data_IF_876709143351
#
_entry.id   IF_876709143351
#
_cell.length_a   1.000
_cell.length_b   1.000
_cell.length_c   1.000
_cell.angle_alpha   90.00
_cell.angle_beta   90.00
_cell.angle_gamma   90.00
#
_symmetry.space_group_name_H-M   'P 1'
#
loop_
_entity.id
_entity.type
_entity.pdbx_description
1 polymer ?
#
# COMPACT_ATOMS: atom_id res chain seq x y z
N UNK A 1 -27.78 8.64 -4.50
CA UNK A 1 -26.44 9.01 -2.99
C UNK A 1 -25.72 7.58 -2.18
N UNK A 2 -26.28 6.73 -2.36
CA UNK A 2 -25.86 5.50 -1.51
C UNK A 2 -25.20 5.07 -2.81
N UNK A 3 -25.43 4.91 -4.18
CA UNK A 3 -24.89 4.12 -5.01
C UNK A 3 -23.72 5.11 -5.40
N UNK A 4 -23.75 6.55 -5.47
CA UNK A 4 -22.80 7.74 -5.28
C UNK A 4 -21.61 7.04 -4.54
N UNK A 5 -22.21 7.50 -3.48
CA UNK A 5 -21.23 6.99 -1.94
C UNK A 5 -20.62 5.78 -2.28
N UNK A 6 -21.10 4.58 -2.61
CA UNK A 6 -20.87 3.33 -3.12
C UNK A 6 -19.25 3.46 -4.04
N UNK A 7 -19.46 4.18 -5.26
CA UNK A 7 -18.37 4.54 -6.47
C UNK A 7 -16.97 4.91 -5.74
N UNK A 8 -17.36 5.56 -4.44
CA UNK A 8 -15.91 6.22 -3.62
C UNK A 8 -15.60 5.21 -2.38
N UNK A 9 -16.49 4.42 -2.24
CA UNK A 9 -15.78 3.83 -0.83
C UNK A 9 -17.36 2.59 -0.68
N UNK A 10 -16.87 1.83 -0.93
CA UNK A 10 -17.69 0.38 -0.48
C UNK A 10 -18.16 1.02 1.19
N UNK A 11 -17.14 0.92 1.82
CA UNK A 11 -17.66 0.93 3.67
C UNK A 11 -17.32 2.25 4.01
N UNK A 12 -17.63 3.55 3.84
CA UNK A 12 -17.36 4.79 4.53
C UNK A 12 -17.05 4.55 5.64
N UNK A 13 -16.21 5.41 6.00
CA UNK A 13 -15.73 5.67 7.53
C UNK A 13 -16.82 6.58 8.15
N UNK A 14 -16.82 6.98 9.34
CA UNK A 14 -17.72 7.99 10.13
C UNK A 14 -17.45 9.37 9.70
N UNK A 15 -15.58 9.29 9.22
CA UNK A 15 -15.50 11.04 8.81
C UNK A 15 -15.75 11.23 7.02
N UNK A 16 -16.06 10.27 6.25
CA UNK A 16 -16.36 10.51 5.31
C UNK A 16 -17.89 10.12 4.91
N UNK A 17 -18.36 9.84 5.84
CA UNK A 17 -20.07 10.38 6.20
C UNK A 17 -20.38 11.55 6.20
N UNK A 18 -19.67 12.14 7.36
CA UNK A 18 -19.65 13.12 7.82
C UNK A 18 -19.62 14.57 6.97
N UNK A 19 -18.30 13.99 5.87
CA UNK A 19 -18.04 14.82 5.06
C UNK A 19 -18.91 14.88 4.18
N UNK A 20 -19.90 13.94 3.60
CA UNK A 20 -20.99 13.67 2.79
C UNK A 20 -22.03 14.60 2.91
N UNK A 21 -22.31 14.09 4.64
CA UNK A 21 -23.34 15.22 5.09
C UNK A 21 -23.29 16.66 5.16
N UNK A 22 -22.08 16.77 5.57
CA UNK A 22 -21.49 18.33 5.30
C UNK A 22 -21.87 19.12 3.79
N UNK A 23 -21.23 18.10 2.89
CA UNK A 23 -21.30 18.62 1.39
C UNK A 23 -23.10 18.53 1.18
N UNK A 24 -23.81 17.48 1.41
CA UNK A 24 -25.41 17.86 1.16
C UNK A 24 -25.79 18.80 1.70
N UNK A 25 -26.05 19.48 3.19
CA UNK A 25 -26.32 20.36 3.45
C UNK A 25 -25.79 21.78 2.61
N UNK A 26 -24.53 21.68 2.38
CA UNK A 26 -24.08 23.40 1.78
C UNK A 26 -24.80 23.16 0.24
N UNK A 27 -24.59 22.05 -0.68
CA UNK A 27 -25.80 22.33 -1.59
C UNK A 27 -27.51 22.47 -1.63
N UNK A 28 -27.97 21.56 -0.53
CA UNK A 28 -29.19 21.95 -0.19
C UNK A 28 -29.44 22.80 1.15
N UNK A 29 -29.28 23.69 1.62
CA UNK A 29 -28.95 24.46 2.92
C UNK A 29 -30.65 24.17 3.51
N UNK A 30 -32.16 24.23 2.89
CA UNK A 30 -33.09 23.47 3.45
C UNK A 30 -33.02 22.09 4.31
N UNK A 31 -32.24 21.66 4.01
CA UNK A 31 -31.81 20.52 4.65
C UNK A 31 -31.05 20.37 6.31
N UNK A 32 -30.21 21.70 6.09
CA UNK A 32 -29.84 22.08 7.37
C UNK A 32 -30.79 21.68 9.01
N UNK A 33 -30.55 20.42 9.82
CA UNK A 33 -31.14 20.21 10.86
C UNK A 33 -31.07 21.79 12.27
N UNK A 34 -31.79 21.75 12.34
CA UNK A 34 -32.08 22.91 13.36
C UNK A 34 -31.73 22.02 15.04
N UNK A 35 -30.81 22.64 15.66
CA UNK A 35 -30.52 22.25 17.88
C UNK A 35 -29.39 21.14 17.15
N UNK A 36 -28.64 21.08 16.15
CA UNK A 36 -27.11 20.33 16.20
C UNK A 36 -25.86 20.91 16.08
N UNK A 37 -24.69 20.52 16.60
CA UNK A 37 -24.08 21.59 16.70
C UNK A 37 -23.66 21.91 15.08
N UNK A 38 -23.14 21.10 14.15
CA UNK A 38 -23.42 20.86 12.88
C UNK A 38 -24.23 21.04 11.59
N UNK A 39 -25.55 20.99 12.21
CA UNK A 39 -26.94 21.04 10.99
C UNK A 39 -26.53 19.47 10.95
N UNK A 40 -25.60 18.90 10.59
CA UNK A 40 -25.68 17.41 9.43
C UNK A 40 -25.76 16.01 10.31
N UNK A 41 -26.21 16.17 11.71
CA UNK A 41 -25.75 14.98 12.10
C UNK A 41 -27.11 13.94 11.96
N UNK A 42 -27.69 14.41 12.06
CA UNK A 42 -29.13 13.05 11.55
C UNK A 42 -28.76 12.59 10.11
N UNK A 43 -28.37 13.53 8.97
CA UNK A 43 -28.00 12.88 7.71
C UNK A 43 -26.65 12.43 7.62
N UNK A 44 -25.76 12.57 8.41
CA UNK A 44 -25.00 11.36 8.66
C UNK A 44 -25.54 10.11 8.81
N UNK A 45 -26.15 10.15 10.52
CA UNK A 45 -26.77 8.96 10.24
C UNK A 45 -27.80 8.28 9.39
N UNK A 46 -28.53 8.93 8.87
CA UNK A 46 -29.48 8.34 7.80
C UNK A 46 -28.20 8.18 6.78
N UNK A 47 -27.39 8.53 6.10
CA UNK A 47 -26.26 7.97 4.91
C UNK A 47 -25.59 6.42 5.69
N UNK A 48 -25.24 6.36 6.83
CA UNK A 48 -25.28 4.86 7.53
C UNK A 48 -26.04 4.06 7.09
N UNK A 49 -27.24 4.44 7.94
CA UNK A 49 -28.25 3.36 7.50
C UNK A 49 -28.45 3.06 6.05
N UNK A 50 -28.64 4.42 4.97
CA UNK A 50 -28.54 4.23 3.73
C UNK A 50 -27.95 2.87 2.98
N UNK A 51 -26.18 3.61 3.80
CA UNK A 51 -25.82 2.88 3.26
C UNK A 51 -25.15 0.75 3.27
N UNK A 52 -25.77 0.90 5.02
CA UNK A 52 -25.92 -0.89 4.94
C UNK A 52 -26.82 -0.88 4.56
N UNK A 53 -28.04 -0.47 4.28
CA UNK A 53 -29.52 -1.06 3.16
C UNK A 53 -29.09 -1.51 1.50
N UNK A 54 -28.27 -0.10 1.28
CA UNK A 54 -27.36 -0.54 0.17
C UNK A 54 -26.24 -2.02 0.05
N UNK A 55 -25.55 -2.03 0.91
CA UNK A 55 -24.87 -2.98 1.14
C UNK A 55 -25.53 -4.40 0.83
N UNK A 56 -26.76 -4.51 2.06
CA UNK A 56 -27.63 -5.53 2.14
C UNK A 56 -28.40 -5.62 0.49
N UNK A 57 -28.61 -5.11 0.00
CA UNK A 57 -29.04 -5.62 -1.62
C UNK A 57 -27.88 -6.01 -2.43
N UNK A 58 -27.02 -4.78 -2.55
CA UNK A 58 -25.75 -5.83 -3.16
C UNK A 58 -25.10 -7.28 -2.54
N UNK A 59 -25.31 -7.60 -1.51
CA UNK A 59 -24.79 -8.74 -1.28
C UNK A 59 -25.97 -9.74 -1.54
N UNK A 60 -27.03 -9.35 -1.78
CA UNK A 60 -28.41 -10.68 -2.35
C UNK A 60 -27.93 -10.68 -3.69
N UNK A 61 -27.31 -9.37 -4.75
CA UNK A 61 -27.49 -9.90 -5.73
C UNK A 61 -25.92 -10.75 -6.29
N UNK A 62 -24.90 -10.68 -5.04
CA UNK A 62 -23.88 -11.28 -5.56
C UNK A 62 -22.33 -10.82 -5.85
N UNK A 63 -22.54 -9.24 -5.31
CA UNK A 63 -21.98 -8.09 -5.70
C UNK A 63 -20.24 -8.49 -5.30
N UNK A 64 -19.61 -9.10 -5.93
CA UNK A 64 -18.03 -9.11 -5.18
C UNK A 64 -17.22 -8.37 -4.14
N UNK A 65 -17.51 -7.07 -4.54
CA UNK A 65 -16.48 -6.57 -3.33
C UNK A 65 -18.06 -6.43 -1.82
N UNK A 66 -18.75 -7.05 -1.73
CA UNK A 66 -19.53 -7.21 -0.71
C UNK A 66 -19.44 -8.63 -0.26
N UNK A 67 -19.75 -9.59 -1.20
CA UNK A 67 -19.65 -11.06 -1.00
C UNK A 67 -17.81 -11.57 -0.35
N UNK A 68 -16.91 -10.86 -0.81
CA UNK A 68 -15.90 -11.46 -0.25
C UNK A 68 -15.39 -11.37 1.08
N UNK A 69 -16.28 -10.26 1.78
CA UNK A 69 -16.19 -10.44 3.03
C UNK A 69 -17.45 -11.13 3.86
N UNK A 70 -18.28 -12.01 3.20
CA UNK A 70 -19.26 -12.54 3.31
C UNK A 70 -19.19 -14.04 3.78
N UNK A 71 -19.23 -14.55 5.05
CA UNK A 71 -18.75 -16.06 5.63
C UNK A 71 -19.42 -17.13 4.35
N UNK A 72 -20.95 -16.71 4.00
CA UNK A 72 -21.38 -17.33 3.18
C UNK A 72 -21.01 -17.89 1.79
N UNK A 73 -20.37 -17.08 1.21
CA UNK A 73 -19.89 -17.17 -0.02
C UNK A 73 -18.37 -17.94 0.22
N UNK A 74 -18.37 -18.55 1.27
CA UNK A 74 -16.92 -19.71 1.51
C UNK A 74 -16.90 -20.67 0.60
N UNK A 75 -16.06 -21.08 -0.24
CA UNK A 75 -16.21 -22.39 -0.84
C UNK A 75 -16.34 -23.72 -0.11
N UNK A 76 -17.08 -24.36 0.06
CA UNK A 76 -17.24 -25.86 0.83
C UNK A 76 -15.61 -26.59 0.87
N UNK A 77 -15.46 -26.50 2.12
CA UNK A 77 -13.70 -27.24 2.95
C UNK A 77 -13.10 -25.78 3.51
N UNK A 78 -13.50 -24.15 3.26
CA UNK A 78 -12.88 -23.24 3.57
C UNK A 78 -13.51 -22.65 5.06
N UNK A 79 -14.52 -23.76 5.92
CA UNK A 79 -15.16 -23.39 6.93
C UNK A 79 -14.64 -23.16 8.12
N UNK A 80 -13.41 -22.84 8.14
CA UNK A 80 -12.87 -22.03 9.25
C UNK A 80 -12.31 -20.47 9.58
N UNK A 81 -13.11 -19.98 10.44
CA UNK A 81 -13.47 -18.69 10.43
C UNK A 81 -12.69 -17.55 9.74
N UNK A 82 -11.26 -17.85 9.64
CA UNK A 82 -10.48 -16.79 9.35
C UNK A 82 -9.13 -17.78 8.78
N UNK A 83 -8.79 -18.65 7.99
CA UNK A 83 -7.19 -19.24 7.49
C UNK A 83 -7.76 -18.74 6.19
N UNK A 84 -6.61 -18.22 6.01
CA UNK A 84 -5.99 -17.84 4.52
C UNK A 84 -6.43 -16.46 3.63
N UNK A 85 -7.81 -16.14 4.12
CA UNK A 85 -7.74 -14.46 3.31
C UNK A 85 -7.78 -13.52 4.19
N UNK A 86 -7.00 -12.61 4.14
CA UNK A 86 -6.60 -11.41 4.13
C UNK A 86 -8.20 -10.47 3.68
N UNK A 87 -8.74 -10.02 5.13
CA UNK A 87 -9.68 -9.02 4.44
C UNK A 87 -9.46 -7.48 4.28
N UNK A 88 -10.23 -7.05 2.92
CA UNK A 88 -10.09 -5.91 3.14
C UNK A 88 -9.89 -4.97 3.75
N UNK A 89 -8.82 -4.42 3.73
CA UNK A 89 -8.47 -3.04 4.51
C UNK A 89 -9.49 -1.79 4.23
N UNK A 90 -10.57 -1.45 5.44
CA UNK A 90 -11.42 -0.36 4.83
C UNK A 90 -10.58 0.91 3.59
N UNK A 91 -9.39 1.20 3.24
CA UNK A 91 -8.80 1.79 2.47
C UNK A 91 -9.12 1.71 1.43
N UNK A 92 -9.03 -0.02 1.15
CA UNK A 92 -9.21 -0.61 -0.08
C UNK A 92 -10.57 -0.63 -0.50
N UNK A 93 -10.54 0.60 -1.49
CA UNK A 93 -11.67 1.51 -1.85
C UNK A 93 -12.14 0.70 -3.05
N UNK A 94 -11.56 -0.13 -3.75
CA UNK A 94 -11.76 -1.32 -5.02
C UNK A 94 -11.06 -2.58 -4.52
N UNK A 95 -11.66 -3.30 -3.44
CA UNK A 95 -10.75 -4.16 -3.11
C UNK A 95 -10.97 -5.48 -4.11
N UNK A 96 -12.58 -5.76 -4.63
CA UNK A 96 -12.48 -6.43 -5.76
C UNK A 96 -14.10 -6.06 -6.49
N UNK A 97 -13.49 -5.31 -7.31
CA UNK A 97 -14.66 -4.45 -8.23
C UNK A 97 -15.55 -5.58 -9.17
N UNK A 98 -16.53 -5.09 -9.35
CA UNK A 98 -17.14 -5.85 -10.88
C UNK A 98 -16.38 -5.63 -12.21
N UNK A 99 -16.52 -6.21 -13.21
CA UNK A 99 -16.01 -5.77 -14.33
C UNK A 99 -16.84 -4.83 -15.09
N UNK A 100 -16.22 -4.05 -16.02
CA UNK A 100 -16.82 -2.47 -16.33
C UNK A 100 -18.21 -3.41 -17.21
N UNK A 101 -18.81 -2.19 -17.51
CA UNK A 101 -20.24 -2.97 -17.91
C UNK A 101 -20.19 -2.84 -19.47
N UNK A 102 -20.95 -3.61 -19.95
CA UNK A 102 -20.61 -4.58 -20.98
C UNK A 102 -19.60 -5.93 -21.19
N UNK A 103 -18.40 -5.81 -19.89
CA UNK A 103 -17.37 -6.56 -20.44
C UNK A 103 -17.98 -7.96 -19.55
N UNK A 104 -17.07 -8.71 -20.08
CA UNK A 104 -17.43 -10.48 -19.48
C UNK A 104 -15.66 -10.76 -19.19
N UNK A 105 -15.56 -11.94 -18.92
CA UNK A 105 -14.35 -12.64 -18.36
C UNK A 105 -13.42 -12.72 -19.69
N UNK A 106 -14.23 -13.34 -20.54
CA UNK A 106 -13.39 -13.54 -22.18
C UNK A 106 -13.05 -12.23 -22.52
N UNK A 107 -14.04 -11.30 -22.85
CA UNK A 107 -13.19 -9.98 -23.49
C UNK A 107 -12.75 -9.37 -22.62
N UNK A 108 -11.92 -9.17 -21.55
CA UNK A 108 -11.16 -9.02 -19.93
C UNK A 108 -10.07 -10.23 -20.76
N UNK A 109 -10.10 -10.89 -21.07
CA UNK A 109 -8.56 -12.32 -21.25
C UNK A 109 -8.46 -11.57 -22.65
N UNK A 110 -9.38 -11.33 -23.48
CA UNK A 110 -8.53 -10.54 -25.07
C UNK A 110 -8.07 -9.26 -24.39
N UNK A 111 -8.25 -8.25 -23.65
CA UNK A 111 -7.55 -7.10 -23.12
C UNK A 111 -6.55 -7.27 -22.96
N UNK A 112 -6.37 -8.65 -22.07
CA UNK A 112 -5.10 -8.71 -21.20
C UNK A 112 -4.25 -9.19 -22.49
N UNK A 113 -4.29 -10.07 -23.02
CA UNK A 113 -3.92 -10.49 -24.13
C UNK A 113 -3.10 -9.53 -25.33
N UNK A 114 -4.11 -8.85 -25.51
CA UNK A 114 -3.53 -7.65 -26.11
C UNK A 114 -2.36 -6.57 -25.54
N UNK A 115 -2.39 -6.65 -24.09
CA UNK A 115 -1.49 -5.80 -23.53
C UNK A 115 -0.49 -6.54 -23.32
N UNK A 116 -0.17 -7.80 -23.23
CA UNK A 116 0.78 -8.51 -23.77
C UNK A 116 2.14 -8.12 -24.89
N UNK A 117 0.94 -7.91 -26.00
CA UNK A 117 1.82 -7.37 -27.15
C UNK A 117 2.09 -5.65 -26.99
N UNK A 118 1.19 -5.01 -26.65
CA UNK A 118 1.58 -3.67 -26.18
C UNK A 118 2.31 -3.19 -25.57
N UNK A 119 2.80 -3.91 -24.23
CA UNK A 119 4.12 -4.02 -23.40
C UNK A 119 5.59 -4.26 -24.10
N UNK A 120 5.85 -5.02 -25.52
CA UNK A 120 6.89 -5.38 -25.96
C UNK A 120 6.94 -4.30 -26.90
N UNK A 121 6.38 -3.10 -27.20
CA UNK A 121 6.56 -2.02 -28.11
C UNK A 121 6.93 -0.59 -27.36
N UNK A 122 7.89 -0.15 -28.38
CA UNK A 122 8.71 1.20 -27.51
C UNK A 122 7.64 2.25 -27.72
N UNK A 123 8.09 3.92 -26.14
CA UNK A 123 7.09 4.23 -26.11
C UNK A 123 5.35 4.33 -26.38
N UNK A 124 5.16 2.94 -25.54
CA UNK A 124 3.54 3.00 -25.62
C UNK A 124 3.17 2.75 -24.31
N UNK A 125 3.43 3.95 -23.50
CA UNK A 125 3.34 3.81 -21.77
C UNK A 125 1.52 4.62 -21.93
N UNK A 126 1.33 5.17 -23.14
CA UNK A 126 -0.05 5.33 -22.60
C UNK A 126 -0.88 4.57 -22.73
N UNK A 127 -0.77 4.33 -23.93
CA UNK A 127 -1.74 2.38 -24.30
C UNK A 127 -1.59 1.61 -23.01
N UNK A 128 -0.60 1.06 -22.37
CA UNK A 128 -0.79 0.14 -21.36
C UNK A 128 -1.02 0.84 -20.46
N UNK A 129 -0.98 2.13 -19.71
CA UNK A 129 -1.87 2.73 -18.61
C UNK A 129 -3.30 2.50 -18.93
N UNK A 130 -3.94 2.80 -20.36
CA UNK A 130 -5.02 2.48 -20.32
C UNK A 130 -5.73 0.90 -20.37
N UNK A 131 -5.02 0.04 -20.81
CA UNK A 131 -5.00 -0.79 -20.78
C UNK A 131 -5.19 -1.19 -19.48
N UNK A 132 -4.09 -0.90 -18.68
CA UNK A 132 -4.13 -1.43 -17.29
C UNK A 132 -5.27 -1.06 -16.95
N UNK A 133 -5.81 0.06 -16.45
CA UNK A 133 -7.13 0.52 -16.22
C UNK A 133 -8.67 -0.05 -16.41
N UNK A 134 -8.48 -0.34 -17.61
CA UNK A 134 -9.62 -1.71 -18.35
C UNK A 134 -9.62 -2.12 -17.39
N UNK A 135 -8.73 -3.31 -17.35
CA UNK A 135 -8.38 -4.88 -16.90
C UNK A 135 -8.23 -4.75 -15.39
N UNK A 136 -8.42 -3.59 -14.89
CA UNK A 136 -8.17 -3.74 -13.41
C UNK A 136 -9.13 -4.69 -12.25
N UNK A 137 -9.87 -4.74 -12.81
CA UNK A 137 -11.35 -5.45 -12.24
C UNK A 137 -11.03 -7.25 -12.14
N UNK A 138 -11.02 -7.48 -13.46
CA UNK A 138 -10.61 -8.65 -14.14
C UNK A 138 -8.99 -9.57 -13.32
N UNK A 139 -7.74 -8.53 -13.50
CA UNK A 139 -7.08 -8.41 -12.91
C UNK A 139 -6.80 -9.03 -11.19
N UNK A 140 -7.83 -7.72 -10.51
CA UNK A 140 -8.06 -7.94 -8.80
C UNK A 140 -8.76 -9.23 -8.58
N UNK A 141 -9.69 -9.52 -9.40
CA UNK A 141 -10.62 -11.15 -9.29
C UNK A 141 -9.58 -12.16 -9.45
N UNK A 142 -8.75 -12.29 -10.29
CA UNK A 142 -7.52 -13.12 -10.21
C UNK A 142 -6.44 -13.24 -9.06
N UNK A 143 -5.89 -12.46 -8.95
CA UNK A 143 -4.83 -11.99 -7.58
C UNK A 143 -5.83 -12.32 -6.36
N UNK A 144 -6.89 -11.52 -6.05
CA UNK A 144 -7.57 -11.92 -4.73
C UNK A 144 -8.55 -13.50 -4.57
N UNK A 145 -8.82 -14.14 -5.63
CA UNK A 145 -9.43 -15.01 -5.80
C UNK A 145 -8.45 -16.41 -6.09
N UNK A 146 -8.04 -16.17 -6.99
CA UNK A 146 -7.09 -17.37 -7.64
C UNK A 146 -6.08 -17.69 -6.73
N UNK A 147 -5.02 -16.49 -6.39
CA UNK A 147 -3.90 -16.33 -5.42
C UNK A 147 -2.65 -16.82 -5.76
N UNK A 148 -2.59 -16.40 -7.32
CA UNK A 148 -1.62 -17.22 -8.09
C UNK A 148 -0.31 -16.81 -7.67
N UNK A 149 0.83 -17.67 -7.95
CA UNK A 149 2.51 -17.07 -7.51
C UNK A 149 2.73 -16.01 -8.18
N UNK A 150 3.98 -15.12 -7.58
CA UNK A 150 4.11 -14.36 -8.21
C UNK A 150 4.88 -14.16 -9.84
N UNK A 151 5.97 -15.61 -10.10
CA UNK A 151 6.16 -16.14 -11.21
C UNK A 151 5.22 -15.78 -12.33
N UNK A 152 3.90 -16.48 -11.89
CA UNK A 152 2.49 -16.57 -13.10
C UNK A 152 1.99 -15.15 -13.60
N UNK A 153 1.91 -14.37 -12.19
CA UNK A 153 1.41 -12.95 -12.11
C UNK A 153 2.78 -12.25 -13.04
N UNK A 154 3.72 -12.41 -12.96
CA UNK A 154 5.16 -11.73 -14.06
C UNK A 154 4.58 -11.90 -15.16
N UNK A 155 4.83 -13.59 -15.29
CA UNK A 155 4.22 -13.79 -16.61
C UNK A 155 3.01 -13.62 -17.67
N UNK A 156 1.56 -12.63 -16.81
CA UNK A 156 0.46 -12.79 -17.26
C UNK A 156 0.22 -11.34 -17.53
N UNK A 157 0.78 -10.68 -16.41
CA UNK A 157 0.40 -8.93 -15.96
C UNK A 157 2.06 -8.42 -16.02
N UNK A 158 3.13 -8.76 -17.13
CA UNK A 158 4.47 -7.96 -16.52
C UNK A 158 4.31 -6.50 -16.80
N UNK A 159 3.35 -5.94 -17.21
CA UNK A 159 2.82 -4.07 -17.50
C UNK A 159 2.72 -3.99 -15.76
N UNK A 160 2.23 -4.81 -14.55
CA UNK A 160 2.42 -4.59 -13.08
C UNK A 160 3.43 -4.28 -12.69
N UNK A 161 4.53 -4.91 -13.23
CA UNK A 161 5.51 -4.95 -12.33
C UNK A 161 6.81 -3.78 -12.72
N UNK A 162 6.08 -2.56 -13.29
CA UNK A 162 7.02 -1.06 -13.53
C UNK A 162 6.39 -0.39 -12.64
N UNK A 163 7.63 0.76 -12.11
CA UNK A 163 7.35 1.82 -10.98
C UNK A 163 6.42 2.15 -11.56
N UNK A 164 5.68 2.57 -12.55
CA UNK A 164 4.18 3.31 -13.07
C UNK A 164 3.12 2.99 -12.73
N UNK A 165 3.37 1.95 -13.26
CA UNK A 165 1.64 0.86 -13.01
C UNK A 165 1.90 0.62 -11.42
N UNK A 166 2.87 -0.10 -11.21
CA UNK A 166 2.61 0.02 -9.55
C UNK A 166 2.18 1.31 -9.05
N UNK A 167 2.60 2.16 -8.73
CA UNK A 167 2.12 3.77 -8.67
C UNK A 167 0.54 3.93 -8.38
N UNK A 168 0.01 3.41 -10.35
CA UNK A 168 -1.27 3.73 -10.87
C UNK A 168 -2.14 2.67 -10.04
N UNK A 169 -1.95 1.29 -9.96
CA UNK A 169 -2.28 0.54 -9.13
C UNK A 169 -2.60 0.54 -7.72
N UNK A 170 -1.99 0.88 -6.83
CA UNK A 170 -1.85 1.04 -5.44
C UNK A 170 -3.19 2.31 -5.58
N UNK A 171 -2.88 3.76 -6.53
CA UNK A 171 -3.80 4.80 -6.68
C UNK A 171 -5.24 3.77 -7.01
N UNK A 172 -5.53 3.15 -8.13
CA UNK A 172 -6.99 2.36 -7.97
C UNK A 172 -7.18 1.55 -7.15
N UNK A 173 -6.66 0.70 -6.56
CA UNK A 173 -7.31 0.23 -5.32
C UNK A 173 -7.34 1.28 -3.79
N UNK A 174 -6.69 2.45 -3.67
CA UNK A 174 -6.88 3.25 -2.04
C UNK A 174 -7.10 4.47 -2.70
N UNK A 175 -7.03 4.88 -3.82
CA UNK A 175 -7.87 6.66 -4.06
C UNK A 175 -6.80 7.87 -3.79
N UNK A 176 -5.34 6.86 -3.48
CA UNK A 176 -4.47 7.75 -3.06
C UNK A 176 -3.11 7.65 -3.86
N UNK A 177 -2.18 8.60 -4.37
CA UNK A 177 -1.04 8.67 -4.88
C UNK A 177 -0.18 7.76 -4.10
N UNK A 178 0.78 6.73 -4.72
CA UNK A 178 1.60 6.23 -3.87
C UNK A 178 2.76 7.04 -3.73
N UNK A 179 3.38 7.15 -4.49
CA UNK A 179 5.02 8.19 -4.56
C UNK A 179 4.78 9.62 -3.83
N UNK A 180 4.44 10.50 -3.89
CA UNK A 180 4.25 11.66 -4.02
C UNK A 180 3.51 11.89 -2.89
N UNK A 181 2.49 10.62 -2.46
CA UNK A 181 1.92 11.40 -1.33
C UNK A 181 2.58 10.79 0.03
N UNK A 182 3.58 9.52 -0.17
CA UNK A 182 4.20 9.07 0.72
C UNK A 182 5.64 9.79 1.27
N UNK A 183 6.08 10.19 -0.05
CA UNK A 183 7.45 10.86 0.55
C UNK A 183 7.35 12.11 0.90
N UNK A 184 6.42 13.16 0.33
CA UNK A 184 5.74 14.08 0.89
C UNK A 184 5.83 14.46 2.27
N UNK A 185 4.64 13.02 3.17
CA UNK A 185 4.92 13.04 4.14
C UNK A 185 5.73 12.48 4.93
N UNK A 186 6.48 11.88 4.55
CA UNK A 186 8.13 11.12 5.16
C UNK A 186 8.62 12.72 5.56
N UNK A 187 9.00 13.71 4.62
CA UNK A 187 9.59 15.04 4.53
C UNK A 187 8.83 15.93 5.18
N UNK A 188 7.54 15.86 5.63
CA UNK A 188 6.79 16.28 6.18
C UNK A 188 7.27 16.32 7.68
N UNK A 189 7.28 14.78 8.16
CA UNK A 189 7.27 14.89 9.53
C UNK A 189 8.64 14.62 10.09
N UNK A 190 9.81 14.21 9.28
CA UNK A 190 11.15 14.15 9.28
C UNK A 190 11.79 15.05 10.53
N UNK A 191 11.55 15.93 10.81
CA UNK A 191 12.03 17.41 11.79
C UNK A 191 11.78 16.42 13.45
N UNK A 192 10.32 16.24 13.36
CA UNK A 192 9.28 15.57 14.55
C UNK A 192 10.29 14.38 14.90
N UNK A 193 10.02 13.60 13.60
CA UNK A 193 11.08 11.79 14.21
C UNK A 193 12.26 11.90 14.54
N UNK A 194 13.14 13.37 13.93
CA UNK A 194 14.27 13.31 14.20
C UNK A 194 14.41 14.37 15.74
N UNK A 195 13.08 14.68 15.87
CA UNK A 195 13.40 15.42 17.88
C UNK A 195 13.28 13.99 18.84
N UNK A 196 12.01 13.81 17.94
CA UNK A 196 11.56 12.10 19.11
C UNK A 196 13.33 11.16 19.19
N UNK A 197 13.72 10.89 17.80
CA UNK A 197 15.07 9.98 17.83
C UNK A 197 15.77 10.47 18.95
N UNK A 198 16.08 11.62 18.99
CA UNK A 198 17.07 12.14 19.25
C UNK A 198 17.04 11.95 21.23
N UNK A 199 15.85 12.13 21.54
CA UNK A 199 15.56 11.67 22.63
C UNK A 199 15.33 10.43 23.17
N UNK A 200 15.74 9.09 22.71
CA UNK A 200 15.98 8.31 22.81
C UNK A 200 17.34 7.72 23.13
N UNK A 201 17.39 6.98 24.47
CA UNK A 201 18.19 6.49 25.48
C UNK A 201 18.66 5.51 25.50
N UNK A 202 19.59 4.90 25.69
CA UNK A 202 20.60 3.53 25.75
C UNK A 202 21.26 2.66 24.42
N UNK A 203 21.07 1.76 24.12
CA UNK A 203 22.10 1.00 22.83
C UNK A 203 21.05 1.56 21.71
N UNK A 204 19.85 1.48 21.81
CA UNK A 204 18.75 1.63 20.56
C UNK A 204 19.02 3.58 20.12
N UNK A 205 19.18 4.24 21.52
CA UNK A 205 19.60 5.56 21.03
C UNK A 205 20.69 5.91 20.31
N UNK A 206 21.53 5.14 20.85
CA UNK A 206 23.26 4.81 19.93
C UNK A 206 23.26 4.74 18.67
N UNK A 207 22.32 3.72 18.65
CA UNK A 207 22.60 3.25 16.90
C UNK A 207 21.65 4.25 15.91
N UNK A 208 20.75 5.02 16.51
CA UNK A 208 19.94 6.03 16.03
C UNK A 208 20.75 7.15 15.67
N UNK A 209 21.28 7.46 16.79
CA UNK A 209 22.74 8.36 16.60
C UNK A 209 23.26 8.47 15.35
N UNK A 210 24.24 7.24 15.51
CA UNK A 210 24.95 7.08 14.37
C UNK A 210 24.40 6.66 13.30
N UNK A 211 23.23 6.67 12.23
CA UNK A 211 22.62 6.69 11.79
C UNK A 211 22.22 7.73 11.27
N UNK A 212 21.54 8.53 12.03
CA UNK A 212 20.94 9.99 11.50
C UNK A 212 22.59 10.86 11.72
N UNK A 213 24.12 10.33 12.30
CA UNK A 213 24.84 11.57 11.70
C UNK A 213 25.57 10.81 9.91
N UNK A 214 24.84 9.95 9.79
CA UNK A 214 25.39 10.17 8.03
C UNK A 214 24.04 10.94 7.18
N UNK A 215 22.72 11.03 7.90
CA UNK A 215 21.91 11.78 7.65
C UNK A 215 22.35 13.41 7.11
N UNK A 216 22.97 13.85 8.28
CA UNK A 216 23.41 15.30 8.84
C UNK A 216 24.55 15.57 7.79
N UNK A 217 25.47 14.54 7.78
CA UNK A 217 26.63 14.89 6.66
C UNK A 217 26.66 14.93 5.09
N UNK A 218 25.52 13.81 4.60
CA UNK A 218 24.95 13.72 3.65
C UNK A 218 23.72 14.27 2.94
N UNK A 219 24.51 15.81 2.01
CA UNK A 219 23.11 16.65 1.11
C UNK A 219 22.29 15.89 0.55
N UNK A 220 22.30 14.53 0.09
CA UNK A 220 21.58 13.63 -0.70
C UNK A 220 20.37 13.09 0.20
N UNK A 221 18.78 13.90 -0.62
CA UNK A 221 17.58 13.27 0.00
C UNK A 221 17.26 12.06 0.21
N UNK A 222 17.68 11.04 -0.77
CA UNK A 222 16.94 9.73 -0.59
C UNK A 222 17.98 8.67 0.67
N UNK A 223 19.45 9.43 0.89
CA UNK A 223 20.04 9.16 2.18
C UNK A 223 19.58 9.96 3.27
N UNK A 224 19.49 10.93 3.13
CA UNK A 224 18.29 11.01 4.30
C UNK A 224 17.05 10.37 4.83
N UNK A 225 15.89 9.83 3.78
CA UNK A 225 14.83 9.16 4.04
C UNK A 225 15.15 7.74 4.39
N UNK A 226 16.29 7.38 4.19
CA UNK A 226 16.99 5.92 4.35
C UNK A 226 17.10 5.85 5.82
N UNK A 227 17.98 7.01 5.72
CA UNK A 227 18.19 7.14 7.45
C UNK A 227 17.00 7.61 8.49
N UNK A 228 16.20 8.30 8.07
CA UNK A 228 14.91 8.25 8.56
C UNK A 228 14.35 6.95 9.00
N UNK A 229 13.99 5.95 8.01
CA UNK A 229 13.45 5.15 8.24
C UNK A 229 14.14 4.09 8.67
N UNK A 230 15.37 3.58 8.42
CA UNK A 230 16.18 2.53 9.37
C UNK A 230 15.82 3.49 10.64
N UNK A 231 16.19 4.35 11.10
CA UNK A 231 16.24 4.92 12.69
C UNK A 231 14.74 4.37 13.02
N UNK A 232 13.87 4.67 12.51
CA UNK A 232 12.06 4.41 12.66
C UNK A 232 12.51 2.76 13.20
N UNK A 233 12.69 1.72 12.02
CA UNK A 233 12.73 0.38 12.33
C UNK A 233 13.57 0.61 13.84
N UNK A 234 14.64 0.94 13.93
CA UNK A 234 15.21 0.82 15.44
C UNK A 234 14.42 1.21 16.45
N UNK A 235 13.78 2.26 16.28
CA UNK A 235 12.79 3.09 17.66
C UNK A 235 11.88 2.39 17.74
N UNK A 236 11.20 1.24 16.99
CA UNK A 236 11.21 0.03 16.95
C UNK A 236 10.74 -1.00 17.93
N UNK A 237 12.14 -1.50 17.95
CA UNK A 237 13.10 -2.23 17.70
C UNK A 237 12.59 -3.47 16.71
N UNK A 238 12.90 -3.04 15.37
CA UNK A 238 12.84 -3.91 14.78
C UNK A 238 14.03 -4.34 13.53
N UNK A 239 14.19 -5.33 13.00
CA UNK A 239 15.66 -5.40 12.20
C UNK A 239 15.17 -4.98 10.87
N UNK A 240 15.38 -3.79 10.16
CA UNK A 240 15.29 -3.82 8.83
C UNK A 240 16.17 -5.09 7.95
N UNK A 241 17.65 -5.60 8.40
CA UNK A 241 18.02 -6.91 7.89
C UNK A 241 17.08 -8.05 7.79
N UNK A 242 15.94 -7.87 8.18
CA UNK A 242 15.14 -9.25 7.81
C UNK A 242 14.07 -8.32 6.52
N UNK A 243 14.22 -7.98 6.26
CA UNK A 243 13.22 -7.24 5.20
C UNK A 243 14.10 -6.83 4.10
N UNK A 244 15.24 -5.94 3.79
CA UNK A 244 16.71 -5.30 3.52
C UNK A 244 17.78 -6.03 3.46
N UNK A 245 18.13 -6.72 2.42
CA UNK A 245 19.37 -7.80 2.04
C UNK A 245 20.49 -6.85 1.47
N UNK A 246 21.64 -6.58 2.45
CA UNK A 246 22.46 -6.07 1.52
C UNK A 246 23.98 -7.45 1.43
N UNK A 247 24.37 -7.13 0.35
CA UNK A 247 25.27 -7.80 -0.41
C UNK A 247 26.22 -6.99 -1.19
N UNK A 248 27.78 -7.40 -1.76
CA UNK A 248 28.75 -7.04 -2.05
C UNK A 248 28.82 -7.04 -3.26
N UNK A 249 28.85 -6.45 -4.32
CA UNK A 249 28.93 -6.72 -5.98
C UNK A 249 29.97 -7.45 -6.35
N UNK A 250 30.83 -7.51 -5.29
CA UNK A 250 32.42 -8.85 -5.68
C UNK A 250 31.62 -10.48 -5.22
N UNK A 251 30.15 -9.98 -4.89
CA UNK A 251 29.88 -11.83 -4.49
C UNK A 251 28.50 -11.97 -4.93
N UNK A 252 28.37 -12.34 -6.07
CA UNK A 252 27.51 -12.14 -6.87
C UNK A 252 26.59 -13.32 -6.91
N UNK A 253 26.80 -14.30 -6.93
CA UNK A 253 26.49 -16.06 -6.51
C UNK A 253 26.18 -15.57 -4.87
N UNK A 254 26.42 -15.57 -4.14
CA UNK A 254 25.99 -15.16 -2.52
C UNK A 254 24.45 -14.54 -2.92
N UNK A 255 24.48 -13.37 -3.55
CA UNK A 255 23.62 -12.15 -3.68
C UNK A 255 22.24 -13.12 -4.26
N UNK A 256 22.43 -13.77 -5.60
CA UNK A 256 21.94 -14.18 -6.36
C UNK A 256 21.36 -15.80 -5.42
N UNK A 257 21.54 -16.49 -4.36
CA UNK A 257 21.34 -17.80 -3.69
C UNK A 257 20.47 -16.93 -2.77
N UNK A 258 20.62 -15.96 -2.01
CA UNK A 258 20.10 -15.12 -1.01
C UNK A 258 18.87 -14.92 -1.33
N UNK A 259 18.61 -13.85 -2.59
CA UNK A 259 17.46 -13.42 -3.41
C UNK A 259 16.61 -14.52 -3.26
N UNK A 260 16.87 -15.52 -3.73
CA UNK A 260 15.92 -16.65 -4.50
C UNK A 260 15.28 -17.44 -3.45
N UNK A 261 15.99 -17.37 -2.18
CA UNK A 261 15.43 -17.66 -0.38
C UNK A 261 14.25 -16.48 0.22
N UNK A 262 14.78 -15.48 -0.52
CA UNK A 262 13.71 -14.34 0.24
C UNK A 262 12.51 -14.00 -0.17
N UNK A 263 11.32 -14.21 0.51
CA UNK A 263 9.74 -14.20 0.82
C UNK A 263 9.07 -12.97 0.15
N UNK A 264 9.63 -12.12 1.01
CA UNK A 264 9.25 -10.19 0.52
C UNK A 264 10.60 -9.56 1.19
N UNK A 265 11.09 -8.68 0.44
CA UNK A 265 12.10 -7.75 0.83
C UNK A 265 12.49 -7.11 -0.32
N UNK A 266 13.76 -6.70 -0.21
CA UNK A 266 14.36 -5.59 -1.15
C UNK A 266 16.23 -6.54 -0.90
N UNK A 267 17.05 -6.46 -2.38
CA UNK A 267 18.05 -6.78 -2.15
C UNK A 267 18.94 -5.26 -2.35
N UNK A 268 19.92 -5.19 -1.91
CA UNK A 268 20.65 -4.09 -1.82
C UNK A 268 22.03 -4.20 -2.29
N UNK A 269 22.72 -3.99 -3.16
CA UNK A 269 24.04 -4.15 -4.05
C UNK A 269 24.67 -2.98 -3.62
N UNK A 270 26.23 -3.30 -3.13
CA UNK A 270 26.86 -2.39 -2.79
C UNK A 270 28.58 -2.57 -3.41
N UNK A 271 29.30 -1.66 -4.02
CA UNK A 271 30.85 -2.28 -4.18
C UNK A 271 31.23 -2.34 -2.96
N UNK A 272 32.09 -3.02 -2.95
CA UNK A 272 33.40 -3.89 -2.18
C UNK A 272 33.94 -2.64 -1.28
N UNK A 273 33.64 -2.59 0.21
CA UNK A 273 34.23 -1.67 0.95
C UNK A 273 33.68 -0.29 1.19
N UNK A 274 32.54 -0.50 -0.08
CA UNK A 274 31.60 0.74 0.00
C UNK A 274 30.57 1.26 1.29
N UNK A 275 30.37 2.05 2.09
CA UNK A 275 29.99 1.97 3.53
C UNK A 275 28.38 2.59 3.31
N UNK A 276 27.60 3.18 4.17
CA UNK A 276 26.32 3.18 4.41
C UNK A 276 26.29 5.06 3.73
N UNK A 277 26.95 5.91 3.82
CA UNK A 277 26.97 7.10 3.23
C UNK A 277 27.28 7.23 1.66
N UNK A 278 27.43 5.83 0.72
CA UNK A 278 27.38 5.94 -0.87
C UNK A 278 25.98 5.56 -1.29
N UNK A 279 25.99 5.80 -2.32
CA UNK A 279 24.63 5.52 -2.76
C UNK A 279 24.81 4.09 -3.42
N UNK A 280 24.45 3.25 -3.38
CA UNK A 280 24.24 1.62 -3.57
C UNK A 280 23.93 1.21 -5.34
N UNK A 281 25.40 0.38 -5.61
CA UNK A 281 25.13 -0.27 -6.85
C UNK A 281 23.62 -0.76 -7.82
N UNK A 282 22.66 -1.31 -7.46
CA UNK A 282 21.81 -1.66 -7.01
C UNK A 282 20.39 -1.55 -6.05
N UNK A 283 19.15 -2.04 -6.33
CA UNK A 283 18.38 -1.72 -5.18
C UNK A 283 17.35 -2.13 -6.09
N UNK A 284 16.74 -3.41 -5.53
CA UNK A 284 15.86 -4.11 -6.08
C UNK A 284 14.82 -4.72 -5.55
N UNK A 285 13.71 -5.47 -5.63
CA UNK A 285 12.43 -5.55 -4.95
C UNK A 285 12.34 -7.32 -5.56
N UNK A 286 12.67 -8.42 -3.91
CA UNK A 286 12.35 -9.43 -4.08
C UNK A 286 10.66 -9.80 -3.89
N UNK A 287 9.99 -10.93 -4.19
CA UNK A 287 8.40 -11.46 -3.72
C UNK A 287 8.86 -12.65 -4.57
N UNK A 288 8.70 -13.87 -3.49
CA UNK A 288 8.93 -15.33 -3.66
C UNK A 288 9.84 -15.63 -4.70
N UNK A 289 10.93 -15.46 -3.96
CA UNK A 289 12.64 -15.20 -4.42
C UNK A 289 12.84 -15.03 -6.02
N UNK A 290 11.44 -14.33 -6.54
CA UNK A 290 11.42 -13.68 -8.22
C UNK A 290 11.79 -12.10 -7.88
N UNK A 291 13.16 -11.90 -8.84
CA UNK A 291 12.96 -10.27 -8.63
C UNK A 291 12.20 -9.81 -9.44
N UNK A 292 11.06 -8.51 -8.90
CA UNK A 292 10.37 -7.81 -9.46
C UNK A 292 10.50 -6.57 -10.28
N UNK A 293 11.69 -5.99 -9.30
CA UNK A 293 12.44 -4.72 -10.35
C UNK A 293 13.68 -4.59 -9.56
N UNK A 294 14.55 -3.99 -10.22
CA UNK A 294 15.63 -3.44 -10.11
C UNK A 294 16.31 -1.91 -10.48
N UNK A 295 17.46 -1.23 -9.75
CA UNK A 295 17.65 0.03 -10.08
C UNK A 295 16.81 1.13 -9.74
N UNK A 296 16.54 0.65 -8.70
CA UNK A 296 15.54 1.60 -7.78
C UNK A 296 15.97 2.64 -6.96
N UNK A 297 17.51 2.79 -7.54
CA UNK A 297 18.63 3.75 -6.52
C UNK A 297 18.44 3.82 -4.94
N UNK A 298 17.67 3.27 -4.18
CA UNK A 298 17.75 4.31 -3.06
C UNK A 298 16.55 3.03 -1.94
N UNK A 299 17.05 3.20 -0.82
CA UNK A 299 16.37 1.97 -0.08
C UNK A 299 14.94 2.48 0.15
N UNK A 300 14.91 3.61 0.80
CA UNK A 300 13.27 4.28 0.88
C UNK A 300 12.40 4.41 -0.66
N UNK A 301 13.08 4.47 -1.80
CA UNK A 301 12.09 4.03 -3.01
C UNK A 301 12.12 2.88 -3.54
N UNK A 302 12.90 1.61 -2.91
CA UNK A 302 12.55 0.23 -2.78
C UNK A 302 11.35 -0.20 -1.61
N UNK A 303 11.69 0.40 -0.70
CA UNK A 303 10.59 0.15 0.51
C UNK A 303 9.28 0.59 0.14
N UNK A 304 8.98 1.62 -0.58
CA UNK A 304 7.79 2.60 -0.93
C UNK A 304 7.33 1.74 -2.32
N UNK A 305 8.07 1.54 -2.95
CA UNK A 305 7.54 0.71 -4.11
C UNK A 305 7.18 -0.99 -3.95
N UNK A 306 7.66 -1.87 -2.71
CA UNK A 306 7.18 -2.69 -2.22
C UNK A 306 6.10 -2.38 -1.37
N UNK A 307 5.69 -1.12 -0.99
CA UNK A 307 4.40 -0.66 -0.08
C UNK A 307 3.62 -1.25 -0.97
N UNK A 308 3.99 -0.25 -2.53
CA UNK A 308 2.88 -0.52 -2.95
C UNK A 308 2.61 -1.90 -4.01
N UNK A 309 3.02 -2.55 -4.24
CA UNK A 309 3.47 -4.30 -4.63
C UNK A 309 2.58 -4.94 -3.53
N UNK A 310 2.94 -4.66 -2.12
CA UNK A 310 1.77 -5.81 -1.06
C UNK A 310 0.31 -4.77 -1.21
N UNK A 311 -0.30 -3.67 -1.68
CA UNK A 311 -1.58 -3.37 -2.35
C UNK A 311 -1.71 -4.30 -3.18
N UNK A 312 -1.00 -3.72 -4.22
CA UNK A 312 -1.11 -4.41 -5.39
C UNK A 312 -1.88 -6.25 -5.76
N UNK A 313 -0.67 -6.96 -5.25
CA UNK A 313 -0.35 -8.44 -4.66
C UNK A 313 -1.33 -9.03 -3.97
N UNK A 314 -1.92 -8.28 -2.79
CA UNK A 314 -2.65 -8.50 -1.79
C UNK A 314 -2.22 -9.39 -0.68
N UNK A 315 -0.69 -8.60 -0.30
CA UNK A 315 0.12 -9.76 0.27
C UNK A 315 -0.20 -8.71 1.85
N UNK A 316 0.51 -9.45 2.76
CA UNK A 316 0.70 -9.08 3.80
C UNK A 316 1.94 -8.91 4.49
N UNK A 317 2.16 -7.73 5.56
CA UNK A 317 3.17 -6.91 5.85
C UNK A 317 4.30 -7.83 6.33
N UNK A 318 5.22 -7.53 5.80
CA UNK A 318 6.64 -8.20 6.62
C UNK A 318 6.85 -8.36 7.91
N UNK A 319 6.73 -9.63 8.73
CA UNK A 319 6.93 -9.74 10.19
C UNK A 319 7.88 -8.79 10.96
N UNK A 320 9.32 -8.57 10.46
CA UNK A 320 10.05 -8.29 11.09
C UNK A 320 10.13 -6.62 10.68
N UNK A 321 8.92 -5.77 9.90
CA UNK A 321 8.89 -4.55 10.14
C UNK A 321 7.42 -4.40 10.10
N UNK A 322 6.76 -4.79 10.97
CA UNK A 322 5.32 -4.66 11.04
C UNK A 322 4.78 -3.72 11.47
N UNK A 323 5.65 -2.92 12.92
CA UNK A 323 5.11 -1.58 12.94
C UNK A 323 5.66 -0.23 12.25
N UNK A 324 6.34 -0.67 11.31
CA UNK A 324 7.00 0.48 10.12
C UNK A 324 6.54 0.40 9.20
N UNK A 325 5.54 -0.57 8.53
CA UNK A 325 4.45 -0.92 7.81
C UNK A 325 3.38 -0.05 8.09
N UNK A 326 3.04 -0.53 9.46
CA UNK A 326 1.86 0.31 10.41
C UNK A 326 1.95 1.93 10.08
N UNK A 327 2.65 2.63 10.85
CA UNK A 327 3.23 3.72 10.75
C UNK A 327 3.18 4.07 8.80
N UNK A 328 3.77 3.50 7.89
CA UNK A 328 3.66 4.07 6.60
C UNK A 328 2.52 3.95 6.34
N UNK A 329 1.31 3.01 6.19
CA UNK A 329 -0.38 3.14 6.09
C UNK A 329 -0.87 3.98 7.03
N UNK A 330 -0.69 4.41 8.35
CA UNK A 330 -1.97 4.50 9.27
C UNK A 330 -1.52 6.08 9.61
N UNK A 331 -0.09 6.30 9.69
CA UNK A 331 0.45 8.17 9.90
C UNK A 331 0.81 8.29 8.33
N UNK A 332 1.83 7.30 7.28
CA UNK A 332 2.56 8.71 6.40
C UNK A 332 0.91 8.56 5.35
N UNK A 333 0.85 7.71 4.90
CA UNK A 333 -0.17 7.73 4.02
C UNK A 333 -1.85 8.13 3.94
N UNK A 334 -2.30 8.33 5.45
CA UNK A 334 -3.68 8.17 6.08
C UNK A 334 -4.23 7.23 5.78
N UNK A 335 -4.08 5.73 5.54
CA UNK A 335 -4.47 4.44 5.08
C UNK A 335 -5.30 4.25 6.22
N UNK A 336 -6.70 3.82 6.40
CA UNK A 336 -7.49 2.33 7.56
C UNK A 336 -7.15 3.65 8.84
N UNK A 337 -8.55 4.37 8.82
CA UNK A 337 -8.70 4.81 10.16
C UNK A 337 -8.66 3.83 11.17
N UNK A 338 -8.41 2.35 11.66
CA UNK A 338 -8.52 1.71 12.38
C UNK A 338 -7.22 2.49 13.86
N UNK A 339 -7.92 1.55 14.94
CA UNK A 339 -6.51 2.43 15.94
C UNK A 339 -5.36 1.91 15.46
N UNK A 340 -4.25 2.65 15.89
CA UNK A 340 -2.92 2.39 15.79
C UNK A 340 -2.25 1.60 17.05
N UNK A 341 -1.79 0.44 16.57
CA UNK A 341 -0.68 -0.24 17.87
C UNK A 341 -0.54 0.65 18.98
N UNK A 342 -0.24 0.38 19.88
CA UNK A 342 0.45 1.09 21.45
C UNK A 342 1.80 1.58 20.77
N UNK A 343 2.50 1.16 20.24
CA UNK A 343 3.96 1.57 19.55
C UNK A 343 3.76 2.27 18.87
N UNK A 344 2.98 2.60 17.93
CA UNK A 344 3.04 3.61 16.93
C UNK A 344 2.13 5.01 17.55
N UNK A 345 1.00 4.36 18.26
CA UNK A 345 0.31 5.45 18.83
C UNK A 345 1.58 6.15 19.83
N UNK A 346 2.17 5.65 20.35
CA UNK A 346 2.90 6.42 21.76
C UNK A 346 4.19 7.37 20.60
N UNK A 347 4.64 6.78 19.44
CA UNK A 347 5.40 7.46 18.62
C UNK A 347 4.70 8.84 18.32
N UNK A 348 3.35 8.52 17.62
CA UNK A 348 2.83 9.65 17.68
C UNK A 348 2.04 10.94 18.05
N UNK A 349 2.06 10.35 19.35
CA UNK A 349 1.87 11.23 20.28
C UNK A 349 3.25 12.30 20.47
N UNK A 350 4.26 11.85 20.28
CA UNK A 350 5.35 12.22 20.52
C UNK A 350 5.80 13.01 19.98
N UNK A 351 5.59 12.86 18.34
CA UNK A 351 5.93 13.27 17.17
C UNK A 351 5.10 15.16 16.71
N UNK A 352 3.91 14.91 17.86
CA UNK A 352 2.74 15.97 17.85
C UNK A 352 3.04 16.91 19.41
N UNK A 353 3.87 16.65 20.17
CA UNK A 353 4.08 17.42 21.40
C UNK A 353 5.18 18.14 20.95
#
# INVERSE_FOLDING_TARGET
MAEEIFRYAAYPTDSQLDQAAEALINVHPCLREKGTRTGHEGWKHYLKIKMANFRSKLSKIGHPEITVNSLRNKREGRGKAASNIKKPKKVEVNFLPCLPRGETADSMEKERIALLTEVKKNNNEAVIKEKMHLTFSYRRQELVEDLPMVSDLQSRWPALFTVNEINAEFMRITTVPLLSKFFAQLDKYTADLQKVFSSKGGASGQKISRIMTVADKCGDIHIKRDCVIQSLCVYFNEDMTTVVKEFEDSNPKEAEARISETTLGLFVIRKEGAGAEEEPSDVGVVIEGVTLLENLKSISFGLVILFGLIYALNLSYPQGLKFTFEFFQKVLMNLDGSKLSPKVQALKIKMFQ
#
